data_IF_098534530033
#
_entry.id   IF_098534530033
#
_cell.length_a   1.000
_cell.length_b   1.000
_cell.length_c   1.000
_cell.angle_alpha   90.00
_cell.angle_beta   90.00
_cell.angle_gamma   90.00
#
_symmetry.space_group_name_H-M   'P 1'
#
loop_
_entity.id
_entity.type
_entity.pdbx_description
1 polymer ?
#
# COMPACT_ATOMS: atom_id res chain seq x y z
N UNK A 1 28.23 -3.63 5.98
CA UNK A 1 27.83 -2.36 4.79
C UNK A 1 28.06 -1.55 5.04
N UNK A 2 26.73 -1.09 6.40
CA UNK A 2 27.09 0.35 6.62
C UNK A 2 27.46 0.49 8.17
N UNK A 3 27.68 1.44 9.12
CA UNK A 3 28.13 1.48 9.91
C UNK A 3 26.83 1.35 11.13
N UNK A 4 26.78 1.59 12.27
CA UNK A 4 25.48 1.93 13.01
C UNK A 4 25.08 3.23 12.63
N UNK A 5 23.55 3.88 12.55
CA UNK A 5 23.43 5.12 12.56
C UNK A 5 21.99 5.16 13.17
N UNK A 6 21.55 6.21 13.66
CA UNK A 6 20.41 6.57 14.13
C UNK A 6 19.46 7.61 13.29
N UNK A 7 20.07 7.74 11.86
CA UNK A 7 19.60 8.20 10.78
C UNK A 7 19.12 7.92 9.32
N UNK A 8 18.10 7.90 8.90
CA UNK A 8 18.16 6.90 7.39
C UNK A 8 19.32 7.44 6.75
N UNK A 9 19.79 6.76 5.62
CA UNK A 9 21.15 7.21 4.31
C UNK A 9 20.56 6.96 3.42
N UNK A 10 20.48 8.54 2.58
CA UNK A 10 20.12 8.99 2.00
C UNK A 10 20.72 8.37 0.60
N UNK A 11 21.06 7.78 -0.38
CA UNK A 11 21.57 7.53 -1.81
C UNK A 11 21.05 8.16 -2.98
N UNK A 12 21.61 8.66 -4.25
CA UNK A 12 21.12 9.40 -5.56
C UNK A 12 21.73 8.21 -6.88
N UNK A 13 20.70 8.33 -7.06
CA UNK A 13 21.56 8.58 -8.82
C UNK A 13 21.10 9.84 -10.06
N UNK A 14 22.52 10.04 -10.73
CA UNK A 14 21.96 10.74 -11.96
C UNK A 14 20.89 10.39 -12.54
N UNK A 15 19.36 11.71 -13.01
CA UNK A 15 18.96 11.40 -13.73
C UNK A 15 19.47 10.55 -15.74
N UNK A 16 18.39 9.35 -15.71
CA UNK A 16 18.89 8.81 -16.90
C UNK A 16 19.41 7.77 -17.16
N UNK A 17 20.47 7.39 -15.89
CA UNK A 17 21.35 6.36 -15.17
C UNK A 17 19.90 5.13 -15.33
N UNK A 18 20.87 3.77 -15.79
CA UNK A 18 19.93 2.29 -15.55
C UNK A 18 19.96 2.48 -14.24
N UNK A 19 18.98 2.70 -13.40
CA UNK A 19 18.70 2.30 -11.68
C UNK A 19 18.63 1.35 -11.30
N UNK A 20 18.43 0.07 -11.58
CA UNK A 20 18.49 -1.10 -11.41
C UNK A 20 19.90 -1.37 -11.58
N UNK A 21 20.73 -1.44 -12.65
CA UNK A 21 22.27 -1.63 -12.74
C UNK A 21 22.92 -1.15 -11.78
N UNK A 22 23.08 0.49 -11.69
CA UNK A 22 23.57 1.58 -10.29
C UNK A 22 23.40 0.62 -8.97
N UNK A 23 22.19 0.00 -8.67
CA UNK A 23 21.96 -0.19 -7.77
C UNK A 23 22.74 -2.11 -7.27
N UNK A 24 22.48 -2.61 -8.18
CA UNK A 24 23.25 -4.07 -8.68
C UNK A 24 24.71 -3.77 -8.11
N UNK A 25 25.47 -3.28 -9.06
CA UNK A 25 26.50 -2.42 -8.78
C UNK A 25 27.47 -1.88 -7.73
N UNK A 26 26.50 -0.97 -7.17
CA UNK A 26 26.77 -0.44 -5.85
C UNK A 26 26.82 -1.23 -4.38
N UNK A 27 25.63 -2.08 -4.70
CA UNK A 27 25.74 -3.86 -3.70
C UNK A 27 26.76 -4.44 -3.81
N UNK A 28 27.10 -4.96 -5.15
CA UNK A 28 28.30 -5.71 -5.76
C UNK A 28 29.23 -4.92 -4.77
N UNK A 29 29.97 -3.81 -5.06
CA UNK A 29 30.79 -2.58 -4.57
C UNK A 29 30.75 -3.24 -3.14
N UNK A 30 30.14 -2.70 -2.49
CA UNK A 30 30.18 -2.54 -1.31
C UNK A 30 30.24 -4.36 -0.47
N UNK A 31 30.34 -5.17 -0.72
CA UNK A 31 30.43 -6.42 -0.54
C UNK A 31 31.63 -7.41 -1.44
N UNK A 32 32.40 -6.18 -2.15
CA UNK A 32 33.50 -7.24 -2.81
C UNK A 32 34.32 -7.09 -1.46
N UNK A 33 34.91 -8.45 -1.36
CA UNK A 33 35.79 -9.18 -0.67
C UNK A 33 34.91 -9.41 0.97
N UNK A 34 33.98 -8.91 1.24
CA UNK A 34 33.16 -9.88 1.97
C UNK A 34 32.26 -11.36 1.81
N UNK A 35 32.40 -12.24 3.04
CA UNK A 35 31.64 -13.52 2.85
C UNK A 35 30.05 -13.57 1.94
N UNK A 36 30.34 -14.49 1.17
CA UNK A 36 29.10 -14.65 0.29
C UNK A 36 27.31 -14.55 1.07
N UNK A 37 27.71 -14.79 2.16
CA UNK A 37 26.47 -15.06 2.77
C UNK A 37 25.97 -13.46 3.50
N UNK A 38 26.81 -12.69 3.41
CA UNK A 38 26.29 -11.54 3.82
C UNK A 38 25.54 -10.11 2.93
N UNK A 39 25.87 -10.95 1.88
CA UNK A 39 24.73 -10.06 1.01
C UNK A 39 23.49 -10.77 0.97
N UNK A 40 23.64 -12.01 0.95
CA UNK A 40 22.47 -12.94 1.27
C UNK A 40 21.51 -12.31 2.54
N UNK A 41 21.82 -11.13 3.55
CA UNK A 41 21.34 -11.30 4.73
C UNK A 41 20.41 -9.78 4.10
N UNK A 42 20.89 -9.11 3.13
CA UNK A 42 20.56 -7.80 3.10
C UNK A 42 19.19 -8.08 2.06
N UNK A 43 18.27 -7.03 2.82
CA UNK A 43 16.53 -7.29 2.91
C UNK A 43 16.64 -5.83 1.33
N UNK A 44 16.00 -5.61 0.24
CA UNK A 44 16.09 -5.56 -0.87
C UNK A 44 14.59 -4.92 -1.16
N UNK A 45 13.92 -3.81 -0.60
CA UNK A 45 12.66 -3.61 -0.72
C UNK A 45 12.38 -2.98 -2.24
N UNK A 46 11.84 -3.05 -3.35
CA UNK A 46 11.42 -2.47 -4.28
C UNK A 46 10.04 -2.28 -4.78
N UNK A 47 9.66 -1.30 -5.34
CA UNK A 47 8.33 -0.78 -5.74
C UNK A 47 7.70 -1.38 -6.62
N UNK A 48 8.62 -2.41 -7.84
CA UNK A 48 7.92 -2.98 -8.53
C UNK A 48 8.33 -4.60 -8.96
N UNK A 49 7.78 -5.19 -9.03
CA UNK A 49 7.75 -6.80 -9.82
C UNK A 49 8.53 -6.80 -11.30
N UNK A 50 8.39 -5.74 -11.76
CA UNK A 50 9.18 -5.44 -13.51
C UNK A 50 10.65 -5.03 -12.49
N UNK A 51 11.31 -4.44 -11.65
CA UNK A 51 12.18 -4.02 -10.68
C UNK A 51 12.56 -5.29 -10.28
N UNK A 52 12.40 -5.71 -9.39
CA UNK A 52 12.82 -6.56 -8.58
C UNK A 52 13.13 -7.81 -10.01
N UNK A 53 11.75 -8.34 -11.07
CA UNK A 53 12.35 -9.05 -11.89
C UNK A 53 14.29 -8.65 -12.74
N UNK A 54 14.25 -7.43 -12.96
CA UNK A 54 15.74 -7.02 -13.71
C UNK A 54 16.89 -6.60 -13.28
N UNK A 55 16.31 -6.79 -11.13
CA UNK A 55 17.63 -6.99 -10.48
C UNK A 55 18.12 -8.33 -10.29
N UNK A 56 17.30 -9.27 -10.65
CA UNK A 56 18.07 -10.52 -10.41
C UNK A 56 18.27 -10.94 -11.58
N UNK A 57 18.13 -10.64 -13.22
CA UNK A 57 18.89 -10.77 -14.20
C UNK A 57 19.95 -10.50 -14.11
N UNK A 58 20.11 -8.98 -13.91
CA UNK A 58 21.54 -8.38 -13.42
C UNK A 58 22.47 -8.91 -12.30
N UNK A 59 21.84 -9.81 -11.79
CA UNK A 59 22.59 -10.73 -10.31
C UNK A 59 23.07 -11.67 -11.52
N UNK A 60 22.16 -12.22 -12.44
CA UNK A 60 22.40 -13.78 -12.65
C UNK A 60 23.39 -13.21 -14.02
N UNK A 61 23.67 -11.92 -14.34
CA UNK A 61 24.39 -12.03 -15.38
C UNK A 61 25.96 -11.62 -14.79
N UNK A 62 26.14 -11.59 -13.71
CA UNK A 62 27.46 -11.13 -13.40
C UNK A 62 27.97 -12.57 -12.23
N UNK A 63 28.79 -12.97 -11.36
CA UNK A 63 29.76 -13.70 -11.08
C UNK A 63 28.52 -14.52 -9.68
N UNK A 64 28.58 -15.43 -9.93
CA UNK A 64 27.86 -16.86 -9.05
C UNK A 64 27.75 -15.87 -7.55
N UNK A 65 26.86 -15.25 -6.84
CA UNK A 65 26.32 -15.04 -5.65
C UNK A 65 25.00 -15.38 -4.90
N UNK A 66 25.07 -15.03 -3.73
CA UNK A 66 23.88 -15.65 -3.11
C UNK A 66 22.91 -14.45 -3.02
N UNK A 67 21.74 -14.38 -3.73
CA UNK A 67 20.90 -12.90 -3.18
C UNK A 67 20.32 -12.24 -2.38
N UNK A 68 20.54 -10.77 -2.58
CA UNK A 68 19.38 -10.25 -1.03
C UNK A 68 18.30 -10.84 -1.10
N UNK A 69 17.59 -10.78 -0.31
CA UNK A 69 16.20 -10.92 -0.02
C UNK A 69 15.23 -9.40 -0.67
N UNK A 70 14.91 -9.43 -1.72
CA UNK A 70 14.17 -8.78 -2.82
C UNK A 70 12.75 -9.67 -2.40
N UNK A 71 11.89 -7.60 -1.66
CA UNK A 71 10.19 -8.14 -1.69
C UNK A 71 10.11 -6.74 -2.15
N UNK A 72 8.51 -6.95 -2.24
CA UNK A 72 8.15 -5.48 -2.85
C UNK A 72 7.90 -5.13 -1.48
N UNK A 73 7.00 -3.61 -2.09
CA UNK A 73 6.76 -2.52 -0.75
C UNK A 73 5.25 -3.14 -0.26
N UNK A 74 4.38 -3.61 -1.51
CA UNK A 74 3.35 -3.85 -1.58
C UNK A 74 3.11 -5.69 -0.91
N UNK A 75 4.68 -6.16 -1.22
CA UNK A 75 4.24 -7.89 -0.59
C UNK A 75 4.60 -7.92 0.67
N UNK A 76 5.00 -6.90 1.58
CA UNK A 76 5.33 -6.45 3.12
C UNK A 76 4.41 -7.89 3.94
N UNK A 77 3.07 -7.80 3.86
CA UNK A 77 2.23 -8.55 4.12
C UNK A 77 2.44 -10.33 4.25
N UNK A 78 3.42 -10.19 3.60
CA UNK A 78 3.83 -12.21 3.39
C UNK A 78 4.99 -12.55 4.31
N UNK A 79 4.92 -11.77 5.54
CA UNK A 79 5.73 -12.00 5.91
C UNK A 79 5.41 -12.92 7.36
N UNK A 80 5.90 -14.75 7.67
CA UNK A 80 5.27 -14.83 8.80
C UNK A 80 4.64 -14.24 10.26
N UNK A 81 4.95 -13.17 10.50
CA UNK A 81 4.66 -12.16 11.85
C UNK A 81 3.65 -11.72 11.48
N UNK A 82 3.01 -11.89 10.11
CA UNK A 82 2.42 -10.50 10.08
C UNK A 82 0.48 -11.62 9.38
N UNK A 83 0.92 -13.58 9.94
CA UNK A 83 -0.42 -14.25 9.20
C UNK A 83 -1.84 -13.81 9.90
N UNK A 84 -1.86 -13.20 10.94
CA UNK A 84 -2.85 -12.68 12.01
C UNK A 84 -3.87 -11.59 11.05
N UNK A 85 -3.11 -10.99 9.86
CA UNK A 85 -3.92 -10.03 9.75
C UNK A 85 -4.74 -10.45 8.44
N UNK A 86 -6.02 -10.56 8.67
CA UNK A 86 -7.00 -11.33 7.57
C UNK A 86 -6.62 -10.87 5.77
N UNK A 87 -6.77 -11.49 4.99
CA UNK A 87 -7.30 -11.76 3.65
C UNK A 87 -8.00 -10.55 3.04
N UNK A 88 -7.10 -9.51 2.64
CA UNK A 88 -7.93 -8.43 1.88
C UNK A 88 -9.65 -8.72 1.16
N UNK A 89 -10.96 -8.25 1.00
CA UNK A 89 -12.64 -8.85 0.37
C UNK A 89 -11.93 -8.74 -1.01
N UNK A 90 -12.12 -9.60 -1.77
CA UNK A 90 -12.48 -9.37 -3.18
C UNK A 90 -12.50 -8.34 -3.63
N UNK A 91 -11.93 -7.20 -4.41
CA UNK A 91 -12.61 -5.94 -5.12
C UNK A 91 -14.12 -6.28 -5.50
N UNK A 92 -13.85 -6.88 -6.78
CA UNK A 92 -15.39 -7.35 -7.07
C UNK A 92 -16.41 -7.63 -5.84
N UNK A 93 -16.32 -8.31 -4.84
CA UNK A 93 -17.18 -8.40 -3.72
C UNK A 93 -17.53 -7.05 -3.47
N UNK A 94 -16.56 -6.01 -3.09
CA UNK A 94 -17.46 -5.07 -2.61
C UNK A 94 -17.71 -3.84 -3.28
N UNK A 95 -17.29 -4.22 -4.53
CA UNK A 95 -18.21 -3.26 -5.78
C UNK A 95 -19.61 -3.79 -5.95
N UNK A 96 -19.90 -5.34 -5.80
CA UNK A 96 -21.01 -5.81 -5.40
C UNK A 96 -21.90 -5.39 -4.58
N UNK A 97 -21.61 -5.15 -3.47
CA UNK A 97 -21.91 -5.04 -2.20
C UNK A 97 -22.47 -3.23 -2.25
N UNK A 98 -21.40 -2.54 -2.71
CA UNK A 98 -21.66 -0.97 -3.38
C UNK A 98 -23.06 -0.79 -4.10
N UNK A 99 -23.32 -1.96 -5.33
CA UNK A 99 -24.27 -1.63 -6.13
C UNK A 99 -25.29 -1.89 -5.33
N UNK A 100 -25.19 -2.86 -4.27
CA UNK A 100 -26.60 -2.90 -3.00
C UNK A 100 -27.07 -1.97 -2.84
N UNK A 101 -26.33 -1.09 -2.16
CA UNK A 101 -26.33 -0.12 -1.08
C UNK A 101 -27.03 0.76 -2.21
N UNK A 102 -26.20 1.30 -3.16
CA UNK A 102 -26.38 2.61 -3.90
C UNK A 102 -28.30 2.10 -4.66
N UNK A 103 -28.12 1.24 -5.24
CA UNK A 103 -29.36 0.78 -5.45
C UNK A 103 -30.79 1.00 -4.70
N UNK A 104 -30.39 0.52 -3.36
CA UNK A 104 -31.61 1.04 -2.54
C UNK A 104 -31.31 2.12 -2.07
N UNK A 105 -30.44 2.97 -2.21
CA UNK A 105 -30.30 5.20 -2.02
C UNK A 105 -31.07 5.15 -3.21
N UNK A 106 -31.12 4.76 -4.38
CA UNK A 106 -31.96 5.68 -5.82
C UNK A 106 -33.04 5.30 -5.32
N UNK A 107 -33.26 4.18 -5.12
CA UNK A 107 -34.86 4.14 -5.23
C UNK A 107 -35.78 4.46 -3.83
N UNK A 108 -35.10 4.89 -2.82
CA UNK A 108 -35.67 5.99 -2.20
C UNK A 108 -35.41 7.33 -2.44
N UNK A 109 -34.28 7.99 -3.12
CA UNK A 109 -34.01 9.17 -3.15
C UNK A 109 -33.57 9.72 -5.36
N UNK A 110 -34.58 9.10 -5.80
CA UNK A 110 -34.20 8.89 -7.30
C UNK A 110 -33.93 10.09 -7.48
N UNK A 111 -33.67 11.70 -7.04
CA UNK A 111 -33.38 12.89 -7.31
C UNK A 111 -31.79 13.04 -7.32
N UNK A 112 -31.22 12.40 -6.43
CA UNK A 112 -29.62 11.77 -6.45
C UNK A 112 -28.92 12.11 -7.65
N UNK A 113 -29.30 10.82 -8.61
CA UNK A 113 -28.55 10.11 -9.79
C UNK A 113 -29.92 9.39 -10.48
N UNK A 114 -29.65 9.66 -11.84
CA UNK A 114 -30.20 8.62 -12.43
C UNK A 114 -30.16 7.00 -12.02
N UNK A 115 -30.90 5.85 -12.58
CA UNK A 115 -30.77 4.33 -12.18
C UNK A 115 -29.47 3.71 -13.04
N UNK A 116 -29.28 4.34 -14.18
CA UNK A 116 -28.15 4.22 -14.82
C UNK A 116 -26.82 4.01 -14.34
N UNK A 117 -26.41 4.83 -13.69
CA UNK A 117 -25.65 5.82 -13.17
C UNK A 117 -24.86 4.78 -11.89
N UNK A 118 -25.97 3.62 -11.59
CA UNK A 118 -25.25 2.60 -10.24
C UNK A 118 -24.10 2.36 -10.37
N UNK A 119 -23.66 1.99 -11.61
CA UNK A 119 -22.44 1.14 -11.81
C UNK A 119 -21.00 2.39 -11.71
N UNK A 120 -21.43 3.22 -12.30
CA UNK A 120 -20.23 4.36 -12.04
C UNK A 120 -20.29 4.71 -11.01
N UNK A 121 -21.32 4.75 -10.33
CA UNK A 121 -20.99 5.48 -8.82
C UNK A 121 -20.72 4.78 -7.35
N UNK A 122 -20.85 3.07 -8.02
CA UNK A 122 -20.24 2.13 -7.51
C UNK A 122 -18.50 2.12 -7.43
N UNK A 123 -18.26 2.18 -8.48
CA UNK A 123 -16.85 2.05 -9.15
C UNK A 123 -15.89 3.68 -8.47
N UNK A 124 -16.80 4.53 -8.50
CA UNK A 124 -16.23 5.91 -7.90
C UNK A 124 -16.04 5.65 -6.68
N UNK A 125 -17.74 5.40 -5.78
CA UNK A 125 -16.93 5.33 -4.46
C UNK A 125 -16.16 4.13 -3.96
N UNK A 126 -15.99 3.23 -4.39
CA UNK A 126 -15.31 2.37 -4.34
C UNK A 126 -13.87 3.22 -4.32
N UNK A 127 -13.46 3.86 -5.45
CA UNK A 127 -12.20 4.31 -5.57
C UNK A 127 -11.79 5.28 -4.42
N UNK A 128 -12.67 6.12 -4.34
CA UNK A 128 -12.74 7.30 -2.79
C UNK A 128 -13.07 6.29 -1.65
N UNK A 129 -13.45 4.76 -1.08
CA UNK A 129 -13.47 4.06 -0.16
C UNK A 129 -12.01 3.79 -0.25
N UNK A 130 -11.00 3.12 -0.86
CA UNK A 130 -9.75 2.79 -0.94
C UNK A 130 -8.32 4.03 -1.26
N UNK A 131 -9.10 5.26 -1.26
CA UNK A 131 -8.09 6.42 -1.18
C UNK A 131 -8.83 6.67 0.23
N UNK A 132 -9.44 7.00 1.22
CA UNK A 132 -9.78 7.06 2.19
C UNK A 132 -9.49 6.20 3.22
N UNK A 133 -8.93 4.85 3.13
CA UNK A 133 -8.53 3.43 3.90
C UNK A 133 -6.90 3.89 3.63
N UNK A 134 -6.54 4.08 2.52
CA UNK A 134 -4.93 4.12 2.34
C UNK A 134 -4.56 5.40 3.12
N UNK A 135 -4.82 6.94 3.19
CA UNK A 135 -4.56 7.77 3.73
C UNK A 135 -5.05 7.76 5.16
N UNK A 136 -5.58 6.69 5.42
CA UNK A 136 -6.42 6.81 6.84
C UNK A 136 -7.38 7.85 7.18
N UNK A 137 -7.90 8.32 6.11
CA UNK A 137 -9.29 9.36 6.66
C UNK A 137 -10.27 8.68 7.12
N UNK A 138 -11.00 9.38 8.08
CA UNK A 138 -12.16 8.21 8.24
C UNK A 138 -13.22 9.19 7.83
N UNK A 139 -14.95 8.26 7.70
CA UNK A 139 -15.86 9.20 7.05
C UNK A 139 -16.17 10.48 7.97
N UNK A 140 -16.13 10.02 9.24
CA UNK A 140 -16.09 11.67 10.05
C UNK A 140 -15.41 12.72 9.52
N UNK A 141 -14.15 12.61 8.96
CA UNK A 141 -13.44 13.89 8.82
C UNK A 141 -14.11 14.66 7.69
N UNK A 142 -15.20 13.55 6.65
CA UNK A 142 -15.81 14.20 5.70
C UNK A 142 -16.87 14.63 6.19
N UNK A 143 -17.51 14.25 6.98
CA UNK A 143 -19.08 14.81 7.65
C UNK A 143 -18.27 16.17 8.48
N UNK A 144 -17.27 16.45 9.09
CA UNK A 144 -16.90 17.62 9.79
C UNK A 144 -16.68 18.83 8.99
N UNK A 145 -16.28 18.63 7.38
CA UNK A 145 -15.99 19.75 6.49
C UNK A 145 -17.18 20.59 6.66
N UNK A 146 -16.28 21.92 7.24
CA UNK A 146 -17.15 23.22 6.89
C UNK A 146 -17.53 23.83 4.86
N UNK A 147 -18.92 23.61 4.80
CA UNK A 147 -18.93 23.47 3.18
C UNK A 147 -20.45 24.47 3.06
N UNK A 148 -21.06 25.32 4.45
CA UNK A 148 -22.03 26.30 4.30
C UNK A 148 -21.70 26.69 2.78
N UNK A 149 -20.70 26.92 2.37
CA UNK A 149 -20.85 28.26 1.18
C UNK A 149 -20.82 27.52 -0.05
N UNK A 150 -21.02 26.03 -0.22
CA UNK A 150 -21.50 25.54 -1.50
C UNK A 150 -23.27 25.08 -1.60
N UNK A 151 -23.69 25.16 -3.07
CA UNK A 151 -25.35 24.50 -3.20
C UNK A 151 -25.58 23.58 -2.63
N UNK A 152 -26.71 23.33 -2.12
CA UNK A 152 -27.59 22.32 -1.56
C UNK A 152 -26.64 20.62 -2.09
N UNK A 153 -25.89 21.06 -3.12
CA UNK A 153 -25.17 19.52 -3.67
C UNK A 153 -24.65 18.67 -2.08
N UNK A 154 -23.48 19.65 -1.43
CA UNK A 154 -22.73 19.27 -0.75
C UNK A 154 -23.78 19.23 0.14
N UNK A 155 -24.77 19.09 1.02
CA UNK A 155 -25.27 18.17 1.78
C UNK A 155 -25.81 17.00 1.28
N UNK A 156 -26.27 17.08 0.33
CA UNK A 156 -26.15 15.77 -0.82
C UNK A 156 -25.26 14.84 -0.84
N UNK A 157 -24.50 15.48 -0.91
CA UNK A 157 -22.75 14.47 -1.38
C UNK A 157 -22.51 13.63 0.09
N UNK A 158 -22.58 14.83 1.31
CA UNK A 158 -22.70 13.89 2.55
C UNK A 158 -23.43 13.10 3.39
N UNK A 159 -24.69 13.37 2.83
CA UNK A 159 -25.96 12.34 3.38
C UNK A 159 -25.75 11.16 2.21
N UNK A 160 -25.15 11.14 1.30
CA UNK A 160 -24.70 10.22 0.15
C UNK A 160 -23.44 9.23 0.77
N UNK A 161 -22.45 10.00 1.00
CA UNK A 161 -21.38 9.34 2.01
C UNK A 161 -21.64 9.03 3.22
N UNK A 162 -22.89 8.98 3.83
CA UNK A 162 -23.17 8.64 5.03
C UNK A 162 -23.31 6.89 5.21
N UNK A 163 -23.68 6.13 3.68
CA UNK A 163 -23.84 5.20 3.38
C UNK A 163 -22.85 3.88 3.66
N UNK A 164 -21.92 4.74 3.57
CA UNK A 164 -20.41 3.70 3.19
C UNK A 164 -20.00 3.73 5.00
N UNK A 165 -20.63 4.46 5.70
CA UNK A 165 -19.84 4.70 7.60
C UNK A 165 -19.72 3.00 8.12
N UNK A 166 -20.58 1.95 7.53
CA UNK A 166 -21.00 1.06 7.93
C UNK A 166 -19.30 0.13 7.68
N UNK A 167 -18.62 0.42 6.48
CA UNK A 167 -17.55 -0.43 5.63
C UNK A 167 -16.17 0.37 6.55
N UNK A 168 -16.28 1.74 7.23
CA UNK A 168 -15.40 1.71 8.19
C UNK A 168 -15.61 1.83 9.49
N UNK A 169 -16.52 1.25 10.20
CA UNK A 169 -16.82 0.81 11.65
C UNK A 169 -16.50 -0.58 11.90
N UNK A 170 -16.12 -1.04 11.15
CA UNK A 170 -16.43 -2.73 11.09
C UNK A 170 -15.00 -3.04 11.93
N UNK A 171 -15.09 -3.44 13.26
CA UNK A 171 -14.13 -4.07 14.31
C UNK A 171 -14.22 -5.68 13.77
N UNK A 172 -14.30 -6.20 12.90
CA UNK A 172 -14.61 -7.25 12.38
C UNK A 172 -15.15 -7.62 11.12
N UNK A 173 -14.87 -7.18 9.98
CA UNK A 173 -14.53 -7.55 8.45
C UNK A 173 -13.52 -7.35 8.20
N UNK A 174 -13.67 -8.00 6.95
CA UNK A 174 -12.17 -8.42 6.24
C UNK A 174 -11.79 -7.11 6.03
N UNK A 175 -10.52 -6.89 5.91
CA UNK A 175 -10.16 -5.15 5.09
C UNK A 175 -10.15 -5.21 3.64
N UNK A 176 -10.34 -4.40 2.70
CA UNK A 176 -9.89 -3.95 1.51
C UNK A 176 -8.00 -3.85 1.70
N UNK A 177 -7.84 -4.13 0.58
CA UNK A 177 -6.53 -3.98 0.33
C UNK A 177 -5.56 -3.20 0.68
N UNK A 178 -5.61 -1.92 0.72
CA UNK A 178 -5.71 -0.48 1.22
C UNK A 178 -5.52 -0.25 2.93
N UNK A 179 -6.39 -0.62 3.79
CA UNK A 179 -6.88 -1.08 4.94
C UNK A 179 -5.67 -2.05 5.35
N UNK A 180 -5.67 -3.31 4.37
CA UNK A 180 -4.54 -4.93 5.41
C UNK A 180 -2.99 -3.95 4.65
N UNK A 181 -2.89 -2.77 3.85
CA UNK A 181 -1.26 -2.77 3.38
C UNK A 181 -1.00 -2.00 4.96
N UNK A 182 -2.25 -0.76 4.73
CA UNK A 182 -2.05 -0.05 5.78
C UNK A 182 -1.68 -0.84 7.55
N UNK A 183 -2.45 -1.56 8.04
CA UNK A 183 -2.25 -2.09 9.07
C UNK A 183 -1.17 -3.32 9.09
N UNK A 184 -0.75 -3.76 8.03
CA UNK A 184 0.56 -4.37 7.79
C UNK A 184 2.24 -3.61 7.99
N UNK A 185 1.71 -2.34 7.47
CA UNK A 185 2.93 -1.07 7.77
C UNK A 185 3.02 -0.85 9.71
N UNK A 186 2.10 -0.44 9.90
CA UNK A 186 1.92 0.17 11.16
C UNK A 186 2.66 -0.98 11.93
N UNK A 187 1.92 -2.46 11.67
CA UNK A 187 2.74 -3.64 12.71
C UNK A 187 4.26 -3.51 12.42
N UNK A 188 4.71 -3.41 11.12
CA UNK A 188 5.96 -3.44 10.98
C UNK A 188 6.67 -3.03 11.95
N UNK A 189 5.88 -1.21 11.60
CA UNK A 189 6.97 -0.57 12.56
C UNK A 189 6.81 -0.40 13.85
N UNK A 190 5.46 -1.01 14.56
CA UNK A 190 5.68 -0.99 15.73
C UNK A 190 7.13 -2.13 16.26
N UNK A 191 7.00 -3.58 15.31
CA UNK A 191 7.74 -4.26 15.61
C UNK A 191 9.26 -4.16 15.07
N UNK A 192 9.66 -3.02 14.42
CA UNK A 192 10.76 -2.67 13.83
C UNK A 192 11.58 -1.48 15.49
N UNK A 193 10.12 -1.03 15.94
CA UNK A 193 10.35 0.31 17.05
C UNK A 193 10.71 -0.57 18.25
N UNK A 194 10.42 -1.98 18.72
CA UNK A 194 10.62 -2.98 19.97
C UNK A 194 12.15 -3.69 19.47
N UNK A 195 11.88 -4.37 18.41
CA UNK A 195 12.62 -5.14 17.53
C UNK A 195 13.44 -5.00 15.84
N UNK A 196 14.60 -4.12 16.29
CA UNK A 196 15.11 -3.56 15.01
C UNK A 196 15.63 -4.88 14.37
N UNK A 197 15.70 -4.73 13.08
CA UNK A 197 16.45 -5.93 12.23
C UNK A 197 17.81 -5.41 12.34
N UNK A 198 18.83 -6.81 12.62
CA UNK A 198 19.75 -7.00 12.43
C UNK A 198 20.44 -6.85 11.65
N UNK A 199 20.22 -6.59 10.33
CA UNK A 199 20.48 -7.34 8.89
C UNK A 199 20.03 -5.42 7.80
N UNK A 200 20.96 -5.46 7.16
CA UNK A 200 20.76 -3.69 6.10
C UNK A 200 18.89 -4.04 5.82
N UNK A 201 18.47 -3.15 5.23
CA UNK A 201 17.35 -3.22 5.21
C UNK A 201 17.61 -1.75 4.20
N UNK A 202 17.36 -2.13 2.93
CA UNK A 202 17.64 -1.13 1.84
C UNK A 202 16.23 -0.95 0.78
N UNK A 203 15.32 0.68 1.30
CA UNK A 203 14.30 0.98 -0.02
C UNK A 203 14.87 1.42 -1.37
N UNK A 204 14.58 0.86 -2.82
CA UNK A 204 15.20 1.20 -3.56
C UNK A 204 13.85 1.44 -4.57
#
# INVERSE_FOLDING_TARGET
MFDPSDTPRLYGVPPGVDFPRALVEGLRARHAGQPHETLARVQLIVNTRRMARRIRELFDQGPPCLLPRISLLTDLGELWDLAHIPDPVPPLRRRLELVQLITTLLDNAPDLAPRSAIYDLSDSLAGLMDEMHGEGVSPQAIEALDVSDQSGHWARIKSFLGIVRHYFEAGGAAPDVETRQRLVIERLAALWAETPPTHPVILA
#
